data_IF_071929262480
#
_entry.id   IF_071929262480
#
_cell.length_a   1.000
_cell.length_b   1.000
_cell.length_c   1.000
_cell.angle_alpha   90.00
_cell.angle_beta   90.00
_cell.angle_gamma   90.00
#
_symmetry.space_group_name_H-M   'P 1'
#
loop_
_entity.id
_entity.type
_entity.pdbx_description
1 polymer ?
#
# COMPACT_ATOMS: atom_id res chain seq x y z
N UNK A 1 9.36 -50.25 7.08
CA UNK A 1 8.70 -49.23 7.52
C UNK A 1 8.61 -48.01 6.98
N UNK A 2 7.19 -47.42 6.71
CA UNK A 2 7.36 -46.74 5.73
C UNK A 2 7.33 -45.05 6.36
N UNK A 3 8.34 -44.37 6.46
CA UNK A 3 8.19 -43.09 6.34
C UNK A 3 6.68 -42.21 6.60
N UNK A 4 6.10 -41.37 7.40
CA UNK A 4 5.26 -40.80 7.65
C UNK A 4 5.44 -39.76 6.61
N UNK A 5 4.33 -39.26 5.73
CA UNK A 5 4.36 -37.97 5.02
C UNK A 5 4.32 -36.97 5.95
N UNK A 6 5.40 -35.86 6.00
CA UNK A 6 5.01 -34.31 6.54
C UNK A 6 4.13 -34.01 6.33
N UNK A 7 3.83 -33.41 7.88
CA UNK A 7 2.68 -32.75 8.34
C UNK A 7 1.91 -31.18 6.80
N UNK A 8 1.19 -31.32 5.90
CA UNK A 8 0.42 -30.33 5.10
C UNK A 8 0.71 -28.94 6.43
N UNK A 9 1.19 -28.01 6.11
CA UNK A 9 1.45 -26.60 6.32
C UNK A 9 -0.37 -26.01 6.32
N UNK A 10 -1.08 -25.35 7.08
CA UNK A 10 -2.21 -24.83 7.33
C UNK A 10 -2.80 -24.22 5.36
N UNK A 11 -3.42 -24.98 4.84
CA UNK A 11 -4.02 -24.26 3.52
C UNK A 11 -4.61 -22.97 3.82
N UNK A 12 -3.90 -21.91 3.32
CA UNK A 12 -4.43 -20.96 3.13
C UNK A 12 -6.03 -20.84 2.62
N UNK A 13 -7.15 -20.43 3.24
CA UNK A 13 -8.06 -19.91 2.32
C UNK A 13 -7.81 -18.94 1.07
N UNK A 14 -8.08 -19.12 -0.05
CA UNK A 14 -8.24 -18.67 -1.77
C UNK A 14 -9.61 -18.88 -1.27
N UNK A 15 -10.00 -17.09 -1.70
CA UNK A 15 -11.24 -16.73 -2.17
C UNK A 15 -11.17 -16.01 -3.22
N UNK A 16 -11.75 -16.71 -4.53
CA UNK A 16 -12.19 -16.38 -5.61
C UNK A 16 -13.11 -15.45 -6.19
N UNK A 17 -13.27 -14.44 -6.83
CA UNK A 17 -14.12 -13.34 -7.11
C UNK A 17 -15.10 -14.01 -8.40
N UNK A 18 -16.14 -13.42 -9.10
CA UNK A 18 -16.66 -13.65 -10.32
C UNK A 18 -15.98 -13.27 -11.45
N UNK A 19 -16.11 -13.48 -12.42
CA UNK A 19 -14.87 -13.49 -13.36
C UNK A 19 -15.36 -12.35 -14.80
N UNK A 20 -16.48 -11.29 -14.35
CA UNK A 20 -17.39 -10.24 -14.76
C UNK A 20 -16.88 -8.97 -13.84
N UNK A 21 -16.77 -9.19 -12.79
CA UNK A 21 -16.79 -8.19 -11.71
C UNK A 21 -16.09 -7.01 -11.48
N UNK A 22 -16.64 -5.63 -11.83
CA UNK A 22 -15.49 -5.16 -11.91
C UNK A 22 -15.42 -4.02 -10.75
N UNK A 23 -15.87 -4.00 -9.40
CA UNK A 23 -16.04 -3.29 -8.55
C UNK A 23 -16.50 -3.81 -7.51
N UNK A 24 -15.41 -3.87 -6.20
CA UNK A 24 -15.48 -4.98 -5.29
C UNK A 24 -15.23 -4.19 -4.19
N UNK A 25 -16.46 -4.40 -3.09
CA UNK A 25 -16.65 -3.62 -1.76
C UNK A 25 -16.53 -4.73 -0.70
N UNK A 26 -15.78 -4.26 0.19
CA UNK A 26 -15.41 -5.49 1.14
C UNK A 26 -15.28 -3.88 2.60
N UNK A 27 -16.66 -4.28 3.15
CA UNK A 27 -16.58 -3.68 4.76
C UNK A 27 -16.92 -4.87 5.88
N UNK A 28 -15.75 -4.63 7.00
CA UNK A 28 -16.23 -5.41 8.16
C UNK A 28 -16.39 -6.85 8.00
N UNK A 29 -15.83 -7.09 7.21
CA UNK A 29 -15.88 -8.85 7.38
C UNK A 29 -14.88 -9.45 8.22
N UNK A 30 -15.28 -9.35 9.87
CA UNK A 30 -13.99 -9.61 10.72
C UNK A 30 -13.95 -11.25 10.70
N UNK A 31 -13.12 -11.59 10.66
CA UNK A 31 -12.76 -13.25 10.03
C UNK A 31 -13.39 -14.46 9.28
N UNK A 32 -13.95 -13.37 8.50
CA UNK A 32 -15.24 -14.18 7.11
C UNK A 32 -14.43 -14.25 6.15
N UNK A 33 -13.51 -13.27 5.64
CA UNK A 33 -12.30 -13.50 4.59
C UNK A 33 -11.27 -13.76 4.91
N UNK A 34 -10.71 -14.87 5.25
CA UNK A 34 -9.53 -15.07 5.43
C UNK A 34 -8.06 -15.50 4.26
N UNK A 35 -7.24 -15.43 4.79
CA UNK A 35 -6.18 -15.62 3.87
C UNK A 35 -6.01 -14.74 2.33
N UNK A 36 -5.98 -14.82 0.94
CA UNK A 36 -5.91 -14.54 0.05
C UNK A 36 -6.66 -14.19 -0.64
N UNK A 37 -6.77 -13.28 -1.18
CA UNK A 37 -8.01 -12.39 -2.62
C UNK A 37 -7.42 -12.70 -3.51
N UNK A 38 -8.03 -13.37 -4.65
CA UNK A 38 -7.63 -13.11 -5.86
C UNK A 38 -8.34 -12.48 -6.86
N UNK A 39 -7.83 -11.48 -7.22
CA UNK A 39 -8.49 -10.65 -7.80
C UNK A 39 -9.24 -10.62 -9.65
N UNK A 40 -9.93 -10.57 -10.12
CA UNK A 40 -10.28 -11.16 -11.66
C UNK A 40 -10.12 -9.86 -12.68
N UNK A 41 -9.78 -10.48 -13.86
CA UNK A 41 -9.42 -9.45 -14.69
C UNK A 41 -9.81 -8.12 -14.87
N UNK A 42 -11.49 -8.18 -15.04
CA UNK A 42 -11.90 -7.21 -15.30
C UNK A 42 -12.22 -6.24 -13.91
N UNK A 43 -11.64 -6.18 -12.92
CA UNK A 43 -11.92 -5.24 -11.94
C UNK A 43 -11.04 -3.90 -12.09
N UNK A 44 -11.72 -2.85 -11.56
CA UNK A 44 -11.74 -1.65 -11.94
C UNK A 44 -11.29 -0.83 -10.46
N UNK A 45 -12.25 -1.49 -9.78
CA UNK A 45 -12.38 -0.60 -8.36
C UNK A 45 -12.22 -1.22 -7.68
N UNK A 46 -11.88 -0.83 -6.23
CA UNK A 46 -11.81 -1.61 -5.09
C UNK A 46 -11.56 -1.26 -3.94
N UNK A 47 -13.22 -1.17 -3.06
CA UNK A 47 -12.76 -0.40 -1.78
C UNK A 47 -12.61 -1.87 -0.38
N UNK A 48 -11.75 -1.64 0.38
CA UNK A 48 -11.91 -2.51 1.28
C UNK A 48 -11.38 -1.87 2.93
N UNK A 49 -12.35 -1.90 3.54
CA UNK A 49 -12.94 -0.91 5.11
C UNK A 49 -12.62 -2.07 5.91
N UNK A 50 -11.90 -1.90 6.70
CA UNK A 50 -11.96 -2.29 8.56
C UNK A 50 -11.77 -3.92 8.51
N UNK A 51 -10.97 -4.23 7.28
CA UNK A 51 -10.76 -5.97 7.33
C UNK A 51 -10.00 -6.17 8.27
N UNK A 52 -10.08 -7.85 8.63
CA UNK A 52 -9.19 -7.97 9.63
C UNK A 52 -8.48 -9.47 9.45
N UNK A 53 -9.01 -10.23 8.22
CA UNK A 53 -9.05 -11.70 8.18
C UNK A 53 -8.41 -11.97 6.67
N UNK A 54 -8.12 -11.38 5.79
CA UNK A 54 -7.42 -10.90 4.75
C UNK A 54 -6.14 -10.28 5.14
N UNK A 55 -5.32 -11.53 4.33
CA UNK A 55 -3.62 -11.52 4.40
C UNK A 55 -3.23 -10.64 3.37
N UNK A 56 -3.79 -11.32 2.12
CA UNK A 56 -2.82 -10.73 0.59
C UNK A 56 -4.08 -10.61 -0.42
N UNK A 57 -3.26 -9.63 -1.25
CA UNK A 57 -4.00 -9.76 -2.68
C UNK A 57 -3.51 -9.63 -3.32
N UNK A 58 -3.96 -11.00 -4.44
CA UNK A 58 -2.63 -11.38 -5.57
C UNK A 58 -3.81 -11.23 -6.79
N UNK A 59 -3.38 -11.47 -7.94
CA UNK A 59 -3.97 -10.98 -9.41
C UNK A 59 -4.29 -12.36 -9.96
N UNK A 60 -5.51 -12.94 -10.09
CA UNK A 60 -5.41 -14.32 -11.24
C UNK A 60 -4.50 -14.29 -12.10
N UNK A 61 -3.66 -15.28 -12.23
CA UNK A 61 -2.78 -15.23 -13.42
C UNK A 61 -3.62 -15.71 -15.09
N UNK A 62 -4.15 -14.79 -15.84
CA UNK A 62 -5.08 -14.76 -16.88
C UNK A 62 -3.78 -14.09 -17.84
N UNK A 63 -5.03 -14.58 -19.47
CA UNK A 63 -4.48 -13.50 -20.33
C UNK A 63 -4.76 -11.87 -19.88
N UNK A 64 -5.67 -11.90 -19.32
CA UNK A 64 -5.80 -9.74 -18.71
C UNK A 64 -5.29 -9.57 -17.55
N UNK A 65 -4.54 -9.65 -16.96
CA UNK A 65 -4.58 -9.19 -15.36
C UNK A 65 -5.66 -7.70 -15.09
N UNK A 66 -5.71 -7.78 -13.81
CA UNK A 66 -6.80 -6.19 -13.47
C UNK A 66 -6.12 -4.91 -14.05
N UNK A 67 -6.66 -4.03 -14.11
CA UNK A 67 -6.02 -2.43 -14.56
C UNK A 67 -7.61 -1.84 -13.47
N UNK A 68 -6.65 -1.76 -12.30
CA UNK A 68 -7.47 -0.75 -10.91
C UNK A 68 -7.40 0.51 -11.53
N UNK A 69 -8.34 1.43 -11.55
CA UNK A 69 -8.18 2.71 -11.84
C UNK A 69 -8.61 3.13 -10.26
N UNK A 70 -9.14 2.73 -9.28
CA UNK A 70 -9.67 3.07 -8.28
C UNK A 70 -9.25 2.25 -7.12
N UNK A 71 -8.40 2.56 -6.18
CA UNK A 71 -7.95 1.69 -4.98
C UNK A 71 -8.09 2.37 -3.50
N UNK A 72 -9.02 1.68 -2.38
CA UNK A 72 -9.68 2.39 -1.06
C UNK A 72 -8.72 1.59 -0.26
N UNK A 73 -8.28 1.13 0.67
CA UNK A 73 -7.99 0.32 1.83
C UNK A 73 -8.25 1.16 3.14
N UNK A 74 -8.63 1.05 4.16
CA UNK A 74 -8.59 1.92 5.21
C UNK A 74 -8.97 0.74 6.29
N UNK A 75 -7.96 0.76 7.35
CA UNK A 75 -8.47 0.19 8.62
C UNK A 75 -7.96 -1.55 8.24
N UNK A 76 -7.30 -1.87 7.46
CA UNK A 76 -7.06 -3.34 7.29
C UNK A 76 -5.99 -3.58 8.24
N UNK A 77 -6.40 -4.42 8.94
CA UNK A 77 -5.06 -4.91 10.41
C UNK A 77 -4.06 -6.05 10.14
N UNK A 78 -4.77 -6.52 8.93
CA UNK A 78 -3.60 -8.11 8.83
C UNK A 78 -3.51 -7.89 7.11
N UNK A 79 -3.82 -7.18 6.81
CA UNK A 79 -3.17 -6.91 4.77
C UNK A 79 -2.17 -6.65 5.07
N UNK A 80 -1.03 -7.43 4.17
CA UNK A 80 0.31 -7.34 4.45
C UNK A 80 0.78 -7.49 2.87
N UNK A 81 0.20 -7.93 2.42
CA UNK A 81 0.56 -7.51 0.54
C UNK A 81 -0.66 -7.40 0.06
N UNK A 82 0.18 -6.92 -0.86
CA UNK A 82 -0.65 -5.90 -2.36
C UNK A 82 -0.42 -6.83 -3.97
N UNK A 83 -0.82 -6.93 -5.10
CA UNK A 83 -0.07 -7.29 -5.97
C UNK A 83 1.06 -6.44 -6.20
N UNK A 84 2.39 -7.30 -7.58
CA UNK A 84 3.55 -6.48 -7.81
C UNK A 84 3.52 -6.17 -8.98
N UNK A 85 2.29 -6.79 -9.76
CA UNK A 85 2.22 -6.51 -11.38
C UNK A 85 2.10 -5.15 -11.94
N UNK A 86 2.90 -4.72 -12.53
CA UNK A 86 2.88 -3.85 -12.94
C UNK A 86 1.46 -3.07 -13.68
N UNK A 87 0.75 -4.07 -14.51
CA UNK A 87 -0.58 -3.70 -15.29
C UNK A 87 -1.61 -3.05 -14.28
N UNK A 88 -1.52 -4.03 -12.95
CA UNK A 88 -2.45 -4.09 -11.94
C UNK A 88 -2.76 -1.90 -11.56
N UNK A 89 -1.54 -1.07 -11.70
CA UNK A 89 -1.27 0.14 -10.81
C UNK A 89 -1.31 0.83 -12.55
N UNK A 90 -1.78 0.57 -13.66
CA UNK A 90 -1.32 1.37 -14.76
C UNK A 90 -2.57 2.37 -15.00
N UNK A 91 -3.58 2.06 -14.58
CA UNK A 91 -4.88 3.08 -15.27
C UNK A 91 -5.26 3.53 -13.55
N UNK A 92 -4.80 3.96 -12.53
CA UNK A 92 -4.87 4.10 -11.20
C UNK A 92 -4.71 5.73 -11.02
N UNK A 93 -6.16 5.94 -10.99
CA UNK A 93 -6.43 7.22 -11.03
C UNK A 93 -6.28 8.05 -9.46
N UNK A 94 -6.76 7.21 -8.60
CA UNK A 94 -7.24 6.83 -7.60
C UNK A 94 -6.46 6.39 -6.41
N UNK A 95 -5.85 6.98 -5.15
CA UNK A 95 -4.91 5.67 -4.49
C UNK A 95 -5.32 6.42 -2.76
N UNK A 96 -6.02 5.85 -2.10
CA UNK A 96 -5.95 5.67 -0.69
C UNK A 96 -5.84 4.65 0.35
N UNK A 97 -4.35 4.80 0.79
CA UNK A 97 -4.22 3.70 1.78
C UNK A 97 -4.10 4.43 3.40
N UNK A 98 -4.76 3.81 4.43
CA UNK A 98 -4.88 4.48 6.01
C UNK A 98 -5.10 3.71 6.75
N UNK A 99 -4.58 2.90 7.98
CA UNK A 99 -4.96 2.86 8.84
C UNK A 99 -4.51 1.34 8.49
N UNK A 100 -3.11 1.05 7.74
CA UNK A 100 -3.06 -0.40 7.45
C UNK A 100 -1.89 -0.60 8.32
N UNK A 101 -1.48 -1.10 8.87
CA UNK A 101 -0.90 -1.28 9.82
C UNK A 101 0.08 -2.64 9.28
N UNK A 102 -0.26 -3.41 8.42
CA UNK A 102 0.47 -4.66 8.45
C UNK A 102 1.43 -4.61 6.51
N UNK A 103 0.77 -3.88 6.20
CA UNK A 103 1.44 -3.26 4.99
C UNK A 103 2.98 -2.61 5.55
N UNK A 104 3.60 -2.92 5.58
CA UNK A 104 5.09 -2.56 6.32
C UNK A 104 5.41 -1.66 4.51
N UNK A 105 5.41 -2.37 3.42
CA UNK A 105 6.11 -1.78 2.32
C UNK A 105 4.85 -1.52 1.20
N UNK A 106 4.83 -0.51 0.28
CA UNK A 106 4.01 -0.75 -1.11
C UNK A 106 4.67 -1.60 -1.88
N UNK A 107 4.29 -2.15 -2.80
CA UNK A 107 4.47 -2.78 -3.94
C UNK A 107 5.12 -2.23 -4.92
N UNK A 108 6.66 -3.07 -5.36
CA UNK A 108 7.26 -1.76 -6.20
C UNK A 108 6.57 -0.89 -7.38
N UNK A 109 5.85 -1.68 -8.05
CA UNK A 109 5.17 -1.20 -9.34
C UNK A 109 3.80 -0.06 -8.75
N UNK A 110 3.34 -0.44 -7.78
CA UNK A 110 2.55 0.85 -6.89
C UNK A 110 3.59 1.85 -6.67
N UNK A 111 4.61 1.82 -5.61
CA UNK A 111 5.96 2.67 -5.71
C UNK A 111 6.01 3.55 -6.90
N UNK A 112 6.40 3.05 -8.13
CA UNK A 112 6.70 3.82 -9.62
C UNK A 112 5.01 4.30 -9.75
N UNK A 113 4.46 4.39 -9.66
CA UNK A 113 3.09 4.80 -9.85
C UNK A 113 2.44 6.38 -8.82
N UNK A 114 3.16 6.23 -7.90
CA UNK A 114 2.90 6.89 -7.14
C UNK A 114 3.23 8.75 -7.50
N UNK A 115 3.95 8.32 -8.53
CA UNK A 115 4.31 10.09 -9.28
C UNK A 115 3.36 10.94 -10.02
N UNK A 116 2.53 9.28 -10.48
CA UNK A 116 1.65 9.88 -11.48
C UNK A 116 0.05 9.78 -11.16
N UNK A 117 -0.06 9.89 -9.83
CA UNK A 117 -1.43 9.81 -9.25
C UNK A 117 -1.73 11.25 -8.69
N UNK A 118 -2.41 11.83 -9.24
CA UNK A 118 -2.83 13.13 -8.94
C UNK A 118 -3.80 13.65 -7.99
N UNK A 119 -4.74 11.85 -7.61
CA UNK A 119 -5.66 12.41 -6.15
C UNK A 119 -5.05 10.81 -5.26
N UNK A 120 -3.96 11.16 -4.34
CA UNK A 120 -3.71 9.96 -3.40
C UNK A 120 -3.65 10.71 -1.90
N UNK A 121 -3.81 9.63 -1.05
CA UNK A 121 -3.64 9.63 -0.29
C UNK A 121 -3.16 8.68 0.60
N UNK A 122 -1.79 8.62 1.81
CA UNK A 122 -1.58 7.71 2.10
C UNK A 122 -1.02 8.24 3.43
N UNK A 123 -0.55 7.20 4.23
CA UNK A 123 -0.31 7.08 5.53
C UNK A 123 0.99 7.79 5.63
N UNK A 124 1.37 8.60 6.32
CA UNK A 124 3.06 9.26 6.58
C UNK A 124 4.35 8.41 6.21
N UNK A 125 3.90 7.00 7.02
CA UNK A 125 4.96 6.17 6.46
C UNK A 125 5.33 5.60 5.06
N UNK A 126 4.07 5.90 4.04
CA UNK A 126 4.48 5.35 2.80
C UNK A 126 4.82 6.67 2.00
N UNK A 127 4.65 7.83 2.37
CA UNK A 127 5.19 9.28 1.99
C UNK A 127 6.56 9.23 1.52
N UNK A 128 7.16 9.31 2.69
CA UNK A 128 8.95 9.28 2.52
C UNK A 128 9.54 8.20 1.41
N UNK A 129 9.13 7.29 0.67
CA UNK A 129 9.19 6.70 -0.64
C UNK A 129 8.41 7.40 -1.59
N UNK A 130 7.78 8.36 -1.69
CA UNK A 130 7.35 9.23 -2.64
C UNK A 130 8.13 10.19 -3.12
N UNK A 131 8.99 10.45 -2.16
CA UNK A 131 9.77 11.81 -2.20
C UNK A 131 11.06 11.10 -3.86
N UNK A 132 10.67 12.19 -4.67
CA UNK A 132 11.24 12.05 -6.11
C UNK A 132 12.92 11.95 -5.91
N UNK A 133 13.76 10.97 -6.49
CA UNK A 133 14.95 11.26 -6.82
C UNK A 133 15.52 12.57 -6.65
N UNK A 134 14.67 13.16 -7.20
CA UNK A 134 15.22 14.90 -7.85
C UNK A 134 15.18 15.73 -6.95
N UNK A 135 14.37 15.71 -5.73
CA UNK A 135 14.29 16.14 -4.30
C UNK A 135 15.06 16.02 -3.71
N UNK A 136 16.39 14.37 -3.76
CA UNK A 136 16.90 14.38 -2.77
C UNK A 136 18.31 15.17 -3.03
N UNK A 137 18.48 15.84 -4.26
CA UNK A 137 19.33 16.71 -4.70
C UNK A 137 19.61 17.66 -3.52
N UNK A 138 18.35 18.52 -3.13
CA UNK A 138 18.44 19.45 -2.52
C UNK A 138 18.21 19.21 -0.91
N UNK A 139 17.59 17.90 -0.52
CA UNK A 139 17.90 17.28 1.11
C UNK A 139 19.13 18.31 1.93
N UNK A 140 20.20 17.82 1.24
CA UNK A 140 21.70 18.18 2.30
C UNK A 140 21.53 20.02 2.13
N UNK A 141 20.96 20.56 1.13
CA UNK A 141 20.77 22.50 1.32
C UNK A 141 19.86 22.14 2.41
N UNK A 142 18.53 22.16 2.22
CA UNK A 142 17.71 21.84 3.12
C UNK A 142 17.74 21.90 4.77
N UNK A 143 18.31 20.52 4.70
CA UNK A 143 19.06 20.28 5.89
C UNK A 143 20.49 21.66 6.53
N UNK A 144 21.02 21.67 5.62
CA UNK A 144 21.85 23.00 6.37
C UNK A 144 21.23 24.51 6.37
N UNK A 145 20.14 24.44 5.68
CA UNK A 145 19.11 26.23 5.65
C UNK A 145 18.49 25.89 7.02
N UNK A 146 18.35 24.60 7.18
CA UNK A 146 17.35 24.69 8.78
C UNK A 146 18.08 24.69 9.87
N UNK A 147 19.30 23.83 9.75
CA UNK A 147 20.82 24.24 11.04
C UNK A 147 21.14 25.47 11.07
N UNK A 148 20.89 25.87 10.08
CA UNK A 148 21.48 27.98 10.31
C UNK A 148 20.39 28.27 10.73
N UNK A 149 19.19 27.99 10.33
CA UNK A 149 18.00 28.85 11.33
C UNK A 149 17.99 28.45 12.45
N UNK A 150 18.05 27.35 12.59
CA UNK A 150 17.74 26.90 13.77
C UNK A 150 19.09 27.38 14.89
N UNK A 151 20.17 27.86 14.19
CA UNK A 151 21.38 28.28 14.98
C UNK A 151 20.94 29.85 14.91
N UNK A 152 20.68 30.83 13.98
CA UNK A 152 20.39 32.17 14.74
C UNK A 152 19.50 31.93 15.59
N UNK A 153 18.48 31.40 15.11
CA UNK A 153 17.41 31.31 16.39
C UNK A 153 18.12 31.54 17.62
N UNK A 154 18.46 30.35 17.95
CA UNK A 154 19.46 30.12 19.53
C UNK A 154 20.26 31.38 19.61
N UNK A 155 20.67 31.69 18.69
CA UNK A 155 22.03 33.27 19.03
C UNK A 155 20.59 34.38 19.52
N UNK A 156 19.85 34.66 18.80
CA UNK A 156 18.80 35.48 19.19
C UNK A 156 18.25 35.36 20.45
N UNK A 157 18.11 34.29 20.83
CA UNK A 157 17.15 33.78 22.51
C UNK A 157 17.94 34.31 23.25
N UNK A 158 19.77 33.74 23.20
CA UNK A 158 20.23 33.75 24.02
C UNK A 158 20.97 35.78 24.60
N UNK A 159 20.70 36.13 23.44
CA UNK A 159 20.96 38.21 23.07
C UNK A 159 19.65 38.65 24.06
N UNK A 160 18.43 37.43 24.08
CA UNK A 160 17.48 38.46 24.65
C UNK A 160 17.05 38.55 26.23
N UNK A 161 18.32 37.20 26.64
CA UNK A 161 18.21 36.92 28.11
C UNK A 161 19.60 37.03 28.94
N UNK A 162 20.51 37.93 27.83
CA UNK A 162 21.87 39.02 28.70
C UNK A 162 21.57 40.43 28.90
#
# INVERSE_FOLDING_TARGET
MPEPPAATAPTAREHVLPPHLESLVIGDCAGMLGGTLCLPAPLKRMYIIGNSGLTSLECLSGEHPPSLEFLFLERCSTLASLPNEPHVYSSLGYLEIRGCPAIKKLPRCLQQQLGSIDDKYLDARYEVMALKPETWKEIPRLVRERRKAAQEAKILWQSMHE
#
